data_IF_537839843146
#
_entry.id   IF_537839843146
#
_cell.length_a   1.000
_cell.length_b   1.000
_cell.length_c   1.000
_cell.angle_alpha   90.00
_cell.angle_beta   90.00
_cell.angle_gamma   90.00
#
_symmetry.space_group_name_H-M   'P 1'
#
loop_
_entity.id
_entity.type
_entity.pdbx_description
1 polymer ?
#
# COMPACT_ATOMS: atom_id res chain seq x y z
N UNK A 1 -11.18 41.17 4.15
CA UNK A 1 -11.26 40.21 4.06
C UNK A 1 -10.74 38.91 5.02
N UNK A 2 -11.34 38.84 6.64
CA UNK A 2 -10.58 38.12 7.55
C UNK A 2 -10.90 36.46 6.64
N UNK A 3 -9.95 35.74 5.86
CA UNK A 3 -9.95 34.06 5.48
C UNK A 3 -10.29 33.69 6.81
N UNK A 4 -11.63 32.98 6.54
CA UNK A 4 -11.98 31.95 8.00
C UNK A 4 -11.02 31.05 7.80
N UNK A 5 -10.43 31.15 8.84
CA UNK A 5 -9.58 29.75 8.99
C UNK A 5 -10.40 28.29 8.43
N UNK A 6 -10.26 27.58 7.68
CA UNK A 6 -10.61 26.39 7.60
C UNK A 6 -10.22 25.56 8.44
N UNK A 7 -11.11 24.91 9.44
CA UNK A 7 -10.74 24.25 10.31
C UNK A 7 -9.90 22.84 9.54
N UNK A 8 -8.99 22.38 10.16
CA UNK A 8 -8.41 21.12 10.09
C UNK A 8 -9.37 19.34 9.72
N UNK A 9 -9.87 19.20 8.55
CA UNK A 9 -10.35 17.92 8.26
C UNK A 9 -9.97 16.78 9.67
N UNK A 10 -10.46 16.06 10.08
CA UNK A 10 -10.36 14.91 10.95
C UNK A 10 -10.85 13.88 10.19
N UNK A 11 -10.28 12.53 10.45
CA UNK A 11 -11.45 11.25 10.21
C UNK A 11 -12.92 10.83 10.70
N UNK A 12 -13.30 11.13 10.15
CA UNK A 12 -15.04 11.03 10.55
C UNK A 12 -15.03 10.28 11.84
N UNK A 13 -14.53 8.57 11.41
CA UNK A 13 -14.27 7.18 12.50
C UNK A 13 -13.08 6.87 12.70
N UNK A 14 -13.19 5.66 12.93
CA UNK A 14 -11.97 5.10 12.98
C UNK A 14 -11.48 4.11 12.11
N UNK A 15 -13.18 3.48 11.90
CA UNK A 15 -13.43 2.78 10.43
C UNK A 15 -12.94 3.31 8.78
N UNK A 16 -13.18 4.38 9.46
CA UNK A 16 -12.52 5.42 8.27
C UNK A 16 -11.08 5.34 8.18
N UNK A 17 -10.47 5.65 9.21
CA UNK A 17 -8.99 5.83 9.22
C UNK A 17 -8.42 4.09 9.14
N UNK A 18 -8.89 3.15 9.53
CA UNK A 18 -8.46 1.89 9.43
C UNK A 18 -8.61 1.37 7.56
N UNK A 19 -9.63 1.69 7.10
CA UNK A 19 -9.69 1.39 5.44
C UNK A 19 -8.67 2.27 4.63
N UNK A 20 -8.60 3.57 4.94
CA UNK A 20 -7.38 4.33 4.38
C UNK A 20 -6.08 3.47 4.89
N UNK A 21 -5.42 3.56 5.74
CA UNK A 21 -4.65 2.80 6.44
C UNK A 21 -4.56 1.58 5.68
N UNK A 22 -5.07 1.04 5.75
CA UNK A 22 -5.45 -0.60 5.03
C UNK A 22 -5.40 -0.80 3.65
N UNK A 23 -5.95 -0.03 3.30
CA UNK A 23 -5.92 0.60 1.65
C UNK A 23 -4.85 1.01 0.99
N UNK A 24 -3.60 1.77 2.00
CA UNK A 24 -2.49 2.21 1.21
C UNK A 24 -1.57 0.76 1.93
N UNK A 25 -1.85 -0.23 2.87
CA UNK A 25 -0.98 -0.75 3.15
C UNK A 25 -1.09 -2.42 1.94
N UNK A 26 -2.26 -2.54 1.61
CA UNK A 26 -2.60 -3.38 0.77
C UNK A 26 -3.20 -3.03 -0.60
N UNK A 27 -1.92 -2.32 -1.34
CA UNK A 27 -2.28 -1.60 -2.53
C UNK A 27 -1.08 -2.50 -3.49
N UNK A 28 -1.01 -2.13 -4.36
CA UNK A 28 -0.11 -2.93 -5.82
C UNK A 28 1.09 -3.39 -5.15
N UNK A 29 1.86 -2.51 -3.75
CA UNK A 29 2.80 -3.74 -3.41
C UNK A 29 2.70 -4.97 -2.92
N UNK A 30 1.42 -5.31 -2.20
CA UNK A 30 1.32 -6.53 -1.79
C UNK A 30 0.79 -7.65 -2.77
N UNK A 31 -0.23 -6.76 -3.97
CA UNK A 31 -0.65 -7.61 -4.66
C UNK A 31 -0.03 -8.16 -6.45
N UNK A 32 1.45 -7.36 -6.26
CA UNK A 32 2.15 -7.28 -7.61
C UNK A 32 3.61 -7.98 -7.24
N UNK A 33 3.98 -6.59 -6.65
CA UNK A 33 5.46 -6.71 -6.43
C UNK A 33 5.77 -7.84 -5.10
N UNK A 34 4.92 -8.11 -4.37
CA UNK A 34 5.35 -9.36 -3.20
C UNK A 34 4.90 -10.72 -3.56
N UNK A 35 4.17 -11.03 -4.66
CA UNK A 35 4.04 -12.60 -4.99
C UNK A 35 5.06 -12.92 -6.19
N UNK A 36 5.61 -11.34 -7.01
CA UNK A 36 7.12 -11.35 -7.54
C UNK A 36 8.41 -11.87 -6.92
N UNK A 37 8.52 -11.08 -5.64
CA UNK A 37 9.73 -11.29 -4.81
C UNK A 37 9.67 -12.12 -3.89
N UNK A 38 8.68 -12.94 -3.34
CA UNK A 38 8.40 -13.82 -2.70
C UNK A 38 9.45 -15.51 -3.71
N UNK A 39 8.43 -15.16 -4.80
CA UNK A 39 8.58 -15.98 -5.89
C UNK A 39 10.11 -16.21 -5.99
N UNK A 40 10.71 -15.01 -6.60
CA UNK A 40 12.47 -14.59 -7.02
C UNK A 40 13.35 -15.08 -5.24
N UNK A 41 12.78 -15.30 -4.36
CA UNK A 41 13.34 -15.59 -2.69
C UNK A 41 12.94 -16.76 -2.36
N UNK A 42 13.16 -17.47 -2.80
CA UNK A 42 12.38 -18.84 -1.90
C UNK A 42 11.16 -19.29 -1.29
N UNK A 43 10.43 -18.31 -1.46
CA UNK A 43 9.30 -18.65 -1.54
C UNK A 43 9.04 -18.36 0.83
N UNK A 44 8.54 -19.42 1.21
CA UNK A 44 8.08 -19.28 2.68
C UNK A 44 8.94 -18.56 3.34
N UNK A 45 10.44 -19.05 3.19
CA UNK A 45 11.33 -18.25 4.15
C UNK A 45 11.59 -16.76 4.04
N UNK A 46 11.90 -16.42 3.11
CA UNK A 46 11.11 -14.93 2.62
C UNK A 46 9.98 -14.13 3.07
N UNK A 47 8.79 -15.34 2.83
CA UNK A 47 7.25 -14.62 3.72
C UNK A 47 7.60 -14.56 5.31
N UNK A 48 8.34 -15.35 5.68
CA UNK A 48 8.39 -15.50 7.51
C UNK A 48 9.32 -14.42 7.56
N UNK A 49 10.40 -13.88 6.95
CA UNK A 49 11.13 -12.55 7.17
C UNK A 49 10.85 -11.38 7.12
N UNK A 50 10.05 -11.65 5.45
CA UNK A 50 8.71 -10.01 5.39
C UNK A 50 8.09 -10.01 6.73
N UNK A 51 7.26 -10.90 6.94
CA UNK A 51 6.45 -10.59 8.14
C UNK A 51 6.92 -10.51 9.71
N UNK A 52 8.41 -10.92 9.69
CA UNK A 52 9.15 -10.43 10.87
C UNK A 52 9.41 -9.11 10.90
N UNK A 53 9.70 -8.77 9.78
CA UNK A 53 10.01 -7.08 9.32
C UNK A 53 8.92 -6.11 10.06
N UNK A 54 7.63 -6.88 9.43
CA UNK A 54 6.49 -6.03 9.48
C UNK A 54 5.86 -5.98 10.81
N UNK A 55 6.37 -6.95 11.61
CA UNK A 55 6.01 -6.64 13.00
C UNK A 55 7.02 -5.96 14.00
N UNK A 56 8.39 -6.48 13.83
CA UNK A 56 9.31 -6.01 14.47
C UNK A 56 10.01 -4.45 14.44
N UNK A 57 9.98 -3.92 12.81
CA UNK A 57 10.25 -2.87 12.49
C UNK A 57 9.41 -1.84 12.19
N UNK A 58 8.24 -2.44 11.13
CA UNK A 58 7.22 -2.03 10.58
C UNK A 58 6.35 -1.13 11.45
N UNK A 59 5.46 -2.11 12.60
CA UNK A 59 4.39 -1.48 13.35
C UNK A 59 5.21 -1.21 14.23
N UNK A 60 6.15 -0.75 15.25
CA UNK A 60 6.58 0.50 15.86
C UNK A 60 6.88 1.52 15.00
N UNK A 61 7.42 1.43 13.86
CA UNK A 61 7.67 2.79 12.95
C UNK A 61 6.51 3.29 12.80
N UNK A 62 5.64 3.00 12.10
CA UNK A 62 4.20 2.78 11.56
C UNK A 62 3.49 3.76 12.95
N UNK A 63 3.38 3.24 14.32
CA UNK A 63 3.12 3.63 15.27
C UNK A 63 3.86 5.31 15.56
N UNK A 64 5.13 5.30 15.79
CA UNK A 64 6.08 6.28 15.67
C UNK A 64 5.61 7.39 14.83
N UNK A 65 5.35 6.94 13.62
CA UNK A 65 4.67 8.14 12.45
C UNK A 65 3.79 8.80 12.64
N UNK A 66 2.32 8.41 13.15
CA UNK A 66 1.66 8.14 13.50
C UNK A 66 1.52 9.11 14.45
N UNK A 67 1.78 8.92 15.43
CA UNK A 67 2.03 9.90 17.12
C UNK A 67 2.44 10.99 16.28
N UNK A 68 3.43 10.97 15.77
CA UNK A 68 4.36 12.26 15.33
C UNK A 68 3.42 13.25 13.94
N UNK A 69 2.52 12.56 13.99
CA UNK A 69 1.63 13.07 12.56
C UNK A 69 0.67 14.30 13.69
N UNK A 70 0.11 13.10 14.37
CA UNK A 70 -1.09 13.50 15.77
C UNK A 70 -0.61 14.30 16.36
N UNK A 71 0.27 14.50 17.10
CA UNK A 71 0.78 15.73 17.70
C UNK A 71 1.27 16.99 17.34
N UNK A 72 2.12 16.84 15.98
CA UNK A 72 1.71 17.89 15.45
C UNK A 72 1.17 18.51 15.04
N UNK A 73 -0.15 17.75 14.57
CA UNK A 73 -1.15 18.59 13.25
C UNK A 73 -0.74 18.62 12.27
N UNK A 74 0.17 18.18 11.65
CA UNK A 74 1.01 18.33 10.21
C UNK A 74 1.35 17.47 9.34
N UNK A 75 0.97 17.92 8.06
CA UNK A 75 1.90 17.15 7.14
C UNK A 75 3.49 16.44 7.67
N UNK A 76 3.73 15.58 6.42
CA UNK A 76 5.20 15.17 6.68
C UNK A 76 6.33 16.20 6.99
N UNK A 77 6.61 17.24 6.20
CA UNK A 77 7.62 18.03 6.43
C UNK A 77 7.37 18.94 7.56
N UNK A 78 5.91 19.57 7.89
CA UNK A 78 5.96 20.44 9.55
C UNK A 78 6.03 19.71 10.16
N UNK A 79 6.09 18.48 10.36
CA UNK A 79 5.93 17.52 11.46
C UNK A 79 7.11 17.32 12.33
N UNK A 80 8.29 17.69 11.85
CA UNK A 80 9.15 17.76 12.21
C UNK A 80 9.92 19.64 12.26
N UNK A 81 10.82 20.16 13.19
CA UNK A 81 11.36 21.35 13.77
C UNK A 81 12.59 21.39 13.41
N UNK A 82 13.32 22.47 13.45
CA UNK A 82 14.55 22.60 13.62
C UNK A 82 15.38 22.05 11.79
N UNK A 83 16.50 21.21 12.09
CA UNK A 83 17.47 20.62 10.94
C UNK A 83 16.82 19.39 10.72
N UNK A 84 15.59 18.54 11.45
CA UNK A 84 15.03 17.64 11.09
C UNK A 84 14.01 17.77 10.09
N UNK A 85 13.57 18.53 9.75
CA UNK A 85 12.26 18.53 8.50
C UNK A 85 13.31 18.32 7.27
N UNK A 86 14.41 18.20 7.36
CA UNK A 86 14.92 17.20 6.14
C UNK A 86 14.50 16.15 5.85
N UNK A 87 14.12 15.49 7.30
CA UNK A 87 13.78 13.87 7.10
C UNK A 87 11.99 14.00 6.06
N UNK A 88 11.21 14.39 6.90
CA UNK A 88 10.31 14.90 6.22
C UNK A 88 10.47 15.14 4.63
N UNK A 89 11.46 16.15 4.35
CA UNK A 89 11.84 16.35 2.77
C UNK A 89 11.99 15.28 1.84
N UNK A 90 12.64 14.63 2.47
CA UNK A 90 12.83 12.72 2.17
C UNK A 90 11.88 12.18 1.91
N UNK A 91 10.96 12.36 2.57
CA UNK A 91 9.41 11.70 2.85
C UNK A 91 8.63 12.07 1.63
N UNK A 92 8.69 13.24 0.80
CA UNK A 92 8.05 13.85 0.20
C UNK A 92 8.90 13.31 -0.76
N UNK A 93 9.42 13.31 -1.03
CA UNK A 93 10.51 13.20 -2.54
C UNK A 93 10.28 11.39 -2.59
N UNK A 94 10.43 10.72 -1.67
CA UNK A 94 10.68 9.47 -2.12
C UNK A 94 9.15 9.68 -2.42
N UNK A 95 7.71 9.85 -1.76
CA UNK A 95 6.56 9.46 -2.19
C UNK A 95 6.44 10.41 -3.31
N UNK A 96 7.04 11.22 -3.53
CA UNK A 96 7.09 11.62 -5.34
C UNK A 96 7.44 10.56 -6.39
N UNK A 97 8.85 9.96 -5.88
CA UNK A 97 9.55 9.25 -6.79
C UNK A 97 8.45 7.94 -7.07
N UNK A 98 8.20 7.48 -5.78
CA UNK A 98 7.25 6.00 -6.04
C UNK A 98 6.12 6.45 -6.78
N UNK A 99 5.60 8.16 -6.52
CA UNK A 99 4.60 7.97 -7.82
C UNK A 99 4.40 7.81 -9.10
N UNK A 100 5.80 8.30 -9.73
CA UNK A 100 6.35 8.55 -10.75
C UNK A 100 6.05 6.95 -11.44
N UNK A 101 6.41 6.17 -10.76
CA UNK A 101 6.13 4.56 -11.79
C UNK A 101 5.28 3.68 -11.13
N UNK A 102 4.49 4.24 -9.66
CA UNK A 102 3.56 3.40 -9.30
C UNK A 102 2.17 3.64 -10.10
N UNK A 103 1.89 4.52 -10.60
CA UNK A 103 1.08 5.62 -11.60
C UNK A 103 0.62 4.93 -13.12
N UNK A 104 1.77 4.02 -13.36
CA UNK A 104 2.28 3.79 -14.75
C UNK A 104 1.33 2.07 -14.80
N UNK A 105 2.03 1.57 -13.67
CA UNK A 105 1.30 0.20 -13.33
C UNK A 105 0.10 0.22 -12.85
N UNK A 106 -0.37 1.29 -12.39
CA UNK A 106 -2.13 1.22 -11.61
C UNK A 106 -2.79 1.72 -13.03
N UNK A 107 -1.87 2.67 -13.89
CA UNK A 107 -2.87 2.60 -15.44
C UNK A 107 -2.25 1.23 -16.12
N UNK A 108 -1.81 0.78 -15.80
CA UNK A 108 -1.87 -0.73 -16.69
C UNK A 108 -2.95 -1.65 -16.38
N UNK A 109 -3.31 -1.75 -14.68
CA UNK A 109 -4.02 -2.18 -14.49
C UNK A 109 -5.80 -1.95 -15.00
N UNK A 110 -6.03 -0.46 -15.34
CA UNK A 110 -7.02 0.11 -16.12
C UNK A 110 -6.96 -0.50 -17.44
N UNK A 111 -6.38 0.01 -18.04
CA UNK A 111 -5.88 -0.94 -19.23
C UNK A 111 -6.69 -2.37 -19.18
N UNK A 112 -5.80 -2.79 -18.23
CA UNK A 112 -5.95 -4.78 -18.64
C UNK A 112 -7.14 -5.31 -18.48
N UNK A 113 -8.13 -4.59 -17.28
CA UNK A 113 -9.12 -4.63 -17.01
C UNK A 113 -10.32 -4.35 -18.30
N UNK A 114 -10.31 -3.09 -18.96
CA UNK A 114 -10.85 -3.20 -20.09
C UNK A 114 -11.12 -3.82 -21.26
N UNK A 115 -9.85 -4.42 -21.33
CA UNK A 115 -9.05 -5.08 -22.45
C UNK A 115 -9.81 -6.69 -22.24
N UNK A 116 -9.69 -6.96 -20.63
CA UNK A 116 -10.22 -8.61 -20.74
C UNK A 116 -12.20 -8.30 -20.66
N UNK A 117 -12.56 -7.52 -20.17
CA UNK A 117 -13.74 -6.90 -20.48
C UNK A 117 -14.30 -7.16 -21.88
N UNK A 118 -13.92 -7.20 -22.76
CA UNK A 118 -13.65 -7.07 -24.38
C UNK A 118 -13.21 -8.35 -24.99
N UNK A 119 -13.05 -9.47 -24.08
CA UNK A 119 -12.09 -10.34 -24.47
C UNK A 119 -11.02 -10.95 -25.16
N UNK A 120 -10.03 -9.75 -24.74
CA UNK A 120 -8.78 -9.67 -25.19
C UNK A 120 -7.78 -9.94 -24.36
N UNK A 121 -7.26 -11.01 -23.36
CA UNK A 121 -6.18 -11.03 -22.15
C UNK A 121 -5.11 -11.84 -22.25
N UNK A 122 -4.39 -12.25 -21.54
CA UNK A 122 -3.54 -13.09 -21.59
C UNK A 122 -1.77 -12.43 -21.80
N UNK A 123 -0.67 -13.47 -21.50
CA UNK A 123 0.80 -12.70 -21.41
C UNK A 123 1.31 -12.03 -22.45
N UNK A 124 0.98 -12.45 -23.78
CA UNK A 124 0.83 -11.73 -25.11
C UNK A 124 0.71 -10.42 -25.36
N UNK A 125 -0.38 -9.97 -24.88
CA UNK A 125 -1.66 -8.54 -24.57
C UNK A 125 -0.69 -7.75 -23.27
N UNK A 126 -0.33 -8.35 -22.43
CA UNK A 126 0.13 -7.92 -21.38
C UNK A 126 1.43 -7.03 -21.58
N UNK A 127 2.56 -8.10 -22.44
CA UNK A 127 3.93 -7.88 -22.92
C UNK A 127 4.01 -6.30 -23.73
N UNK A 128 2.73 -6.46 -24.87
CA UNK A 128 2.58 -5.10 -25.76
C UNK A 128 2.11 -4.24 -24.88
N UNK A 129 1.20 -4.39 -24.46
CA UNK A 129 0.37 -3.05 -23.21
C UNK A 129 1.52 -2.43 -22.49
N UNK A 130 2.74 -2.88 -21.54
CA UNK A 130 3.57 -3.01 -20.74
C UNK A 130 4.94 -2.41 -21.48
N UNK A 131 5.36 -2.81 -23.09
CA UNK A 131 6.23 -2.46 -24.12
C UNK A 131 5.97 -1.27 -24.49
N UNK A 132 4.60 -0.57 -24.78
CA UNK A 132 4.04 0.52 -25.28
C UNK A 132 4.04 1.64 -24.39
N UNK A 133 4.98 2.25 -24.60
CA UNK A 133 5.64 4.01 -24.06
C UNK A 133 4.04 4.89 -24.20
N UNK A 134 3.48 5.00 -25.33
CA UNK A 134 2.42 5.78 -25.79
C UNK A 134 0.93 5.16 -24.59
N UNK A 135 0.66 4.22 -25.09
CA UNK A 135 -0.72 3.95 -24.23
C UNK A 135 -0.35 3.77 -22.49
N UNK A 136 1.22 3.38 -22.05
CA UNK A 136 1.47 3.25 -20.73
C UNK A 136 1.28 4.71 -20.33
N UNK A 137 1.76 5.90 -20.92
CA UNK A 137 1.50 7.56 -20.70
C UNK A 137 0.32 8.08 -20.58
N UNK A 138 -0.32 6.97 -21.64
CA UNK A 138 -1.91 7.69 -21.68
C UNK A 138 -2.71 7.39 -20.24
N UNK A 139 -2.34 6.14 -20.03
CA UNK A 139 -3.15 5.55 -18.88
C UNK A 139 -2.49 5.55 -17.35
N UNK A 140 -1.64 5.97 -17.52
CA UNK A 140 -0.44 7.06 -16.15
C UNK A 140 -1.31 8.24 -15.86
N UNK A 141 -1.73 9.21 -17.45
CA UNK A 141 -1.69 10.65 -17.03
C UNK A 141 -3.77 10.55 -16.83
N UNK A 142 -4.21 9.52 -17.21
CA UNK A 142 -5.64 9.15 -16.78
C UNK A 142 -5.37 8.99 -15.07
N UNK A 143 -5.06 7.46 -14.79
CA UNK A 143 -4.89 7.47 -13.46
C UNK A 143 -4.57 8.34 -12.41
N UNK A 144 -3.63 9.32 -12.53
CA UNK A 144 -3.10 10.22 -11.94
C UNK A 144 -4.48 11.35 -11.75
N UNK A 145 -5.18 11.49 -12.96
CA UNK A 145 -6.49 12.52 -12.91
C UNK A 145 -6.93 11.69 -11.89
N UNK A 146 -7.91 10.68 -12.03
CA UNK A 146 -8.67 10.12 -10.94
C UNK A 146 -7.86 10.01 -10.12
N UNK A 147 -7.07 9.90 -9.61
CA UNK A 147 -6.45 10.03 -7.53
C UNK A 147 -6.19 11.73 -7.54
N UNK A 148 -6.08 12.80 -8.49
CA UNK A 148 -6.32 13.96 -8.03
C UNK A 148 -7.97 14.32 -7.53
N UNK A 149 -8.88 13.76 -8.07
CA UNK A 149 -9.96 14.08 -8.01
C UNK A 149 -10.48 13.09 -6.61
N UNK A 150 -9.93 12.41 -6.29
CA UNK A 150 -9.87 12.07 -4.71
C UNK A 150 -9.47 12.74 -4.45
N UNK A 151 -8.60 13.14 -4.26
CA UNK A 151 -7.41 14.18 -3.26
C UNK A 151 -8.33 15.45 -3.48
N UNK A 152 -8.75 15.95 -4.49
CA UNK A 152 -9.16 17.27 -4.26
C UNK A 152 -10.53 17.50 -3.89
N UNK A 153 -11.00 16.29 -3.24
CA UNK A 153 -12.25 16.12 -2.66
C UNK A 153 -12.39 16.09 -0.99
N UNK A 154 -10.88 16.07 -0.77
CA UNK A 154 -10.76 16.61 0.61
C UNK A 154 -10.81 14.78 1.33
N UNK A 155 -9.86 15.23 2.80
CA UNK A 155 -10.39 13.74 3.37
C UNK A 155 -11.50 13.39 3.71
N UNK A 156 -12.61 13.46 4.25
CA UNK A 156 -13.69 13.41 4.60
C UNK A 156 -14.49 12.15 2.91
N UNK A 157 -14.71 13.59 2.37
CA UNK A 157 -15.54 13.30 1.32
C UNK A 157 -14.28 12.22 0.00
N UNK A 158 -13.49 12.76 0.12
CA UNK A 158 -12.34 11.74 -0.72
C UNK A 158 -11.95 10.59 -0.61
N UNK A 159 -10.61 10.69 0.36
CA UNK A 159 -9.91 9.91 0.41
C UNK A 159 -10.52 8.62 1.76
N UNK A 160 -11.31 9.04 2.75
CA UNK A 160 -12.12 7.98 3.80
C UNK A 160 -12.93 7.85 3.06
N UNK A 161 -14.19 8.52 2.13
CA UNK A 161 -14.98 8.10 1.64
C UNK A 161 -15.23 7.04 0.51
N UNK A 162 -13.79 7.32 -0.54
CA UNK A 162 -13.49 6.17 -1.23
C UNK A 162 -12.57 5.06 -0.89
N UNK A 163 -11.93 5.37 0.29
CA UNK A 163 -10.75 4.40 0.78
C UNK A 163 -12.17 3.57 1.36
N UNK A 164 -12.89 3.20 2.48
CA UNK A 164 -13.62 2.51 2.73
C UNK A 164 -14.80 1.79 1.77
N UNK A 165 -14.80 2.30 0.70
CA UNK A 165 -14.95 1.91 -0.45
C UNK A 165 -14.37 0.90 -1.02
N UNK A 166 -13.46 0.95 -1.67
CA UNK A 166 -12.37 -0.07 -2.40
C UNK A 166 -11.68 -0.58 -1.53
N UNK A 167 -11.36 -0.36 -0.58
CA UNK A 167 -10.21 -1.37 0.90
C UNK A 167 -11.19 -2.38 0.84
N UNK A 168 -12.74 -2.10 0.96
CA UNK A 168 -13.73 -2.99 1.67
C UNK A 168 -14.09 -4.33 0.16
N UNK A 169 -14.28 -3.52 -1.02
CA UNK A 169 -14.57 -4.12 -1.82
C UNK A 169 -12.93 -5.31 -2.32
N UNK A 170 -11.89 -4.91 -2.51
CA UNK A 170 -10.66 -5.15 -2.50
C UNK A 170 -10.65 -6.87 -1.34
N UNK A 171 -10.63 -6.51 -0.47
CA UNK A 171 -10.97 -7.41 0.31
C UNK A 171 -11.50 -8.67 0.20
N UNK A 172 -12.73 -8.41 0.36
CA UNK A 172 -13.76 -9.34 -0.28
C UNK A 172 -13.24 -9.98 -1.49
N UNK A 173 -13.08 -9.48 -2.83
CA UNK A 173 -12.51 -9.83 -3.79
C UNK A 173 -11.44 -10.87 -3.86
N UNK A 174 -10.30 -10.80 -2.78
CA UNK A 174 -9.11 -11.49 -2.58
C UNK A 174 -9.95 -12.79 -2.19
N UNK A 175 -10.32 -13.08 -0.69
CA UNK A 175 -11.12 -13.99 -0.41
C UNK A 175 -12.16 -14.58 -1.49
N UNK A 176 -12.42 -14.20 -2.23
CA UNK A 176 -13.22 -15.01 -3.22
C UNK A 176 -12.26 -15.66 -4.02
N UNK A 177 -11.24 -14.93 -4.79
CA UNK A 177 -9.95 -15.30 -5.46
C UNK A 177 -9.31 -16.56 -5.19
N UNK A 178 -8.93 -16.71 -3.54
CA UNK A 178 -8.54 -17.35 -2.79
C UNK A 178 -9.25 -18.50 -2.51
N UNK A 179 -10.30 -18.27 -2.09
CA UNK A 179 -11.42 -20.00 -2.36
C UNK A 179 -11.88 -20.20 -3.78
N UNK A 180 -11.87 -19.51 -4.57
CA UNK A 180 -11.68 -20.13 -6.18
C UNK A 180 -10.63 -20.69 -6.50
N UNK A 181 -9.41 -20.36 -6.33
CA UNK A 181 -7.83 -20.81 -6.63
C UNK A 181 -7.77 -22.50 -5.97
N UNK A 182 -7.99 -22.41 -4.57
CA UNK A 182 -8.30 -23.79 -3.83
C UNK A 182 -9.00 -24.47 -4.41
N UNK A 183 -10.46 -24.33 -4.46
CA UNK A 183 -11.23 -25.19 -5.28
C UNK A 183 -10.69 -25.78 -6.69
N UNK A 184 -10.69 -24.80 -7.22
CA UNK A 184 -10.87 -24.69 -9.20
C UNK A 184 -9.68 -24.74 -9.49
N UNK A 185 -7.87 -24.75 -8.85
CA UNK A 185 -6.99 -24.64 -9.99
C UNK A 185 -6.03 -26.03 -9.20
N UNK A 186 -5.30 -27.09 -9.77
CA UNK A 186 -4.76 -27.88 -9.76
C UNK A 186 -3.22 -27.93 -9.23
N UNK A 187 -2.84 -26.11 -9.02
CA UNK A 187 -1.40 -25.64 -8.88
C UNK A 187 -1.80 -25.67 -7.54
N UNK A 188 -2.83 -25.57 -6.65
CA UNK A 188 -3.22 -24.81 -5.28
C UNK A 188 -2.18 -25.55 -4.13
N UNK A 189 -2.49 -26.80 -4.87
CA UNK A 189 -1.00 -27.98 -3.38
C UNK A 189 0.33 -27.60 -3.25
N UNK A 190 0.79 -27.13 -4.73
CA UNK A 190 2.38 -26.76 -4.98
C UNK A 190 2.61 -25.11 -4.34
N UNK A 191 1.40 -24.41 -4.83
CA UNK A 191 1.69 -23.06 -4.22
C UNK A 191 1.83 -23.21 -2.20
N UNK A 192 0.75 -23.77 -2.19
CA UNK A 192 0.39 -23.62 -0.74
C UNK A 192 2.04 -24.74 -0.04
N UNK A 193 2.64 -25.44 -0.59
CA UNK A 193 4.86 -26.27 -0.66
C UNK A 193 5.27 -24.91 -0.34
N UNK A 194 4.97 -24.19 -1.80
CA UNK A 194 6.45 -23.49 -1.99
C UNK A 194 6.12 -22.43 -0.67
N UNK A 195 4.98 -22.00 0.04
CA UNK A 195 4.65 -20.64 0.71
C UNK A 195 5.09 -21.05 2.11
N UNK A 196 4.71 -22.39 2.65
CA UNK A 196 4.47 -22.97 4.11
C UNK A 196 5.92 -23.68 4.45
N UNK A 197 6.67 -24.36 3.10
CA UNK A 197 7.92 -25.09 3.63
C UNK A 197 8.49 -24.31 2.54
N UNK A 198 9.82 -23.81 4.08
CA UNK A 198 10.58 -22.87 3.88
C UNK A 198 11.82 -23.76 3.04
N UNK A 199 12.32 -23.65 1.82
CA UNK A 199 13.94 -23.74 1.47
C UNK A 199 14.74 -22.50 1.56
N UNK A 200 15.56 -22.75 2.41
CA UNK A 200 16.96 -22.48 2.97
C UNK A 200 18.20 -22.16 2.21
N UNK A 201 18.02 -22.84 1.14
CA UNK A 201 19.02 -22.81 0.00
C UNK A 201 19.68 -21.79 -1.15
N UNK A 202 17.94 -21.08 -0.84
CA UNK A 202 17.43 -19.84 -1.74
C UNK A 202 17.65 -18.40 -1.06
N UNK A 203 17.40 -18.65 0.10
CA UNK A 203 17.68 -17.52 1.26
C UNK A 203 18.82 -16.86 1.30
N UNK A 204 19.07 -15.83 0.97
CA UNK A 204 20.16 -15.01 1.68
C UNK A 204 20.26 -13.61 2.08
N UNK A 205 21.65 -13.31 2.65
CA UNK A 205 21.34 -11.81 3.35
C UNK A 205 20.44 -10.67 2.35
N UNK A 206 20.81 -10.70 0.95
CA UNK A 206 20.56 -9.55 0.03
C UNK A 206 18.66 -10.45 0.25
N UNK A 207 18.09 -11.31 0.57
CA UNK A 207 16.52 -11.40 0.80
C UNK A 207 16.45 -10.92 2.21
N UNK A 208 17.24 -11.11 2.70
CA UNK A 208 16.79 -10.37 4.29
C UNK A 208 16.52 -8.32 4.16
N UNK A 209 17.23 -7.86 3.38
CA UNK A 209 16.88 -6.70 3.06
C UNK A 209 16.07 -6.50 2.05
N UNK A 210 15.61 -7.25 1.11
CA UNK A 210 14.35 -6.95 -0.15
C UNK A 210 13.30 -7.24 0.89
N UNK A 211 13.24 -8.05 1.70
CA UNK A 211 12.03 -8.27 2.77
C UNK A 211 12.05 -7.14 3.99
N UNK A 212 12.67 -6.75 4.25
CA UNK A 212 12.83 -5.28 5.10
C UNK A 212 12.59 -4.07 4.06
N UNK A 213 12.96 -4.10 2.74
CA UNK A 213 12.57 -2.74 2.18
C UNK A 213 11.03 -2.97 1.37
N UNK A 214 10.91 -4.14 1.11
CA UNK A 214 9.52 -4.51 0.82
C UNK A 214 8.33 -4.07 1.99
N UNK A 215 8.55 -4.26 3.19
CA UNK A 215 7.93 -4.07 4.73
C UNK A 215 7.77 -2.51 4.56
N UNK A 216 8.80 -1.77 4.20
CA UNK A 216 8.80 -0.48 4.41
C UNK A 216 8.05 -0.03 3.52
N UNK A 217 7.94 -0.28 1.99
CA UNK A 217 7.30 0.10 1.27
C UNK A 217 5.55 -0.11 1.25
N UNK A 218 5.48 -1.91 1.46
CA UNK A 218 3.78 -2.20 1.82
C UNK A 218 3.26 -1.08 2.97
N UNK A 219 3.91 -0.65 3.90
CA UNK A 219 3.68 -0.08 5.34
C UNK A 219 3.69 1.14 5.13
N UNK A 220 3.76 1.69 3.93
CA UNK A 220 4.35 3.26 3.59
C UNK A 220 5.01 4.25 4.58
N UNK A 221 5.98 3.75 4.57
CA UNK A 221 6.99 3.82 6.27
C UNK A 221 7.96 4.51 5.63
N UNK A 222 8.32 5.85 6.00
CA UNK A 222 9.66 6.89 5.77
C UNK A 222 8.82 7.50 4.23
N UNK A 223 7.95 7.70 4.20
CA UNK A 223 7.19 8.11 2.84
C UNK A 223 6.50 9.67 3.29
N UNK A 224 6.29 9.59 4.83
CA UNK A 224 5.65 10.74 5.17
C UNK A 224 4.04 10.17 5.31
N UNK A 225 3.73 9.57 4.92
CA UNK A 225 2.44 9.25 4.26
C UNK A 225 1.48 9.06 5.77
N UNK A 226 2.36 8.33 6.70
CA UNK A 226 1.03 8.05 7.71
C UNK A 226 1.73 8.94 9.05
N UNK A 227 2.45 9.87 8.37
CA UNK A 227 2.72 11.23 9.43
C UNK A 227 1.23 11.87 8.72
N UNK A 228 1.06 12.44 7.35
CA UNK A 228 0.12 12.82 7.30
C UNK A 228 -1.33 12.36 7.59
N UNK A 229 -1.38 10.97 7.90
CA UNK A 229 -2.37 10.28 8.03
C UNK A 229 -3.38 10.54 9.33
N UNK A 230 -2.10 10.33 10.39
CA UNK A 230 -2.01 10.81 11.85
C UNK A 230 -2.46 11.95 12.25
N UNK A 231 -1.71 12.88 11.15
CA UNK A 231 -1.93 14.26 11.21
C UNK A 231 -3.82 14.69 11.69
N UNK A 232 -4.69 13.92 11.28
CA UNK A 232 -6.42 14.03 10.82
C UNK A 232 -6.60 13.30 12.17
N UNK A 233 -5.97 12.07 12.48
CA UNK A 233 -6.85 11.34 13.95
C UNK A 233 -7.07 12.00 15.07
N UNK A 234 -8.25 11.64 15.31
CA UNK A 234 -8.40 12.17 17.09
C UNK A 234 -7.30 11.52 17.90
N UNK A 235 -7.74 12.81 19.30
CA UNK A 235 -6.96 12.32 20.35
C UNK A 235 -7.21 11.23 21.11
N UNK A 236 -8.41 10.51 21.43
CA UNK A 236 -9.03 9.47 21.84
C UNK A 236 -8.89 7.87 21.29
N UNK A 237 -8.12 8.15 19.97
CA UNK A 237 -8.02 6.93 19.43
C UNK A 237 -6.54 6.42 19.23
N UNK A 238 -6.97 5.27 19.75
CA UNK A 238 -5.77 4.13 20.55
C UNK A 238 -4.57 3.64 19.05
N UNK A 239 -4.13 4.25 18.95
CA UNK A 239 -3.13 4.40 17.65
C UNK A 239 -2.45 3.10 17.90
N UNK A 240 -1.27 1.89 18.97
CA UNK A 240 -0.69 1.07 18.82
C UNK A 240 -2.02 -0.14 18.57
N UNK A 241 -3.48 0.39 19.05
CA UNK A 241 -4.08 -0.49 17.96
C UNK A 241 -4.94 -1.16 16.74
N UNK A 242 -4.81 0.42 16.63
CA UNK A 242 -5.07 0.53 15.14
C UNK A 242 -3.67 -0.06 14.18
N UNK A 243 -2.42 0.69 14.80
CA UNK A 243 -1.42 -0.04 13.92
C UNK A 243 -1.44 -1.60 14.25
N UNK A 244 -1.66 -2.19 15.09
CA UNK A 244 -1.83 -3.63 14.96
C UNK A 244 -2.89 -4.23 14.22
N UNK A 245 -3.96 -3.90 13.95
CA UNK A 245 -4.70 -4.07 12.80
C UNK A 245 -4.35 -3.92 11.98
N UNK A 246 -3.75 -2.94 11.27
CA UNK A 246 -3.29 -2.72 9.81
C UNK A 246 -2.00 -4.38 9.67
N UNK A 247 -1.25 -4.01 10.69
CA UNK A 247 -0.35 -5.21 10.77
C UNK A 247 -1.24 -6.90 10.13
N UNK A 248 -1.99 -6.70 11.01
CA UNK A 248 -2.95 -7.94 11.37
C UNK A 248 -3.52 -8.02 9.53
N UNK A 249 -3.57 -7.16 9.12
CA UNK A 249 -4.58 -7.50 7.69
C UNK A 249 -3.31 -7.35 6.58
N UNK A 250 -1.95 -6.89 6.72
CA UNK A 250 -1.35 -7.76 5.90
C UNK A 250 -0.86 -8.83 5.77
N UNK A 251 -0.76 -9.49 7.34
CA UNK A 251 -0.44 -10.64 7.53
C UNK A 251 -1.87 -11.84 6.97
N UNK A 252 -3.11 -11.18 7.22
CA UNK A 252 -3.98 -12.17 6.74
C UNK A 252 -3.85 -11.89 4.77
N UNK A 253 -3.51 -10.85 4.32
CA UNK A 253 -3.24 -10.55 2.60
C UNK A 253 -2.53 -11.37 2.42
N UNK A 254 -0.85 -11.39 3.28
CA UNK A 254 0.51 -12.15 2.70
C UNK A 254 0.21 -13.35 2.58
N UNK A 255 -0.49 -14.06 3.53
CA UNK A 255 -0.83 -15.49 3.57
C UNK A 255 -1.63 -16.35 2.70
#
# INVERSE_FOLDING_TARGET
>A
MTQAVKRREHWSSRFGFLMAAIGSAVGLGILWKFPYTVGQNGGGLFLLSYLLCVVIVGTPLFTAELVLGRSSQRAAVGAFVGQWRIAGWFGVAASFLIMSFYSVIAGWGISYVLMSLSGTEGAPVFKELAMSGGISTFWHFIFTALTMGVVFSGVRKGIEYWSKVMTRSLLVMLVALFFYSMVKLPGFGQAAEFVFFPDVSRFSFSSLLEALGLAFFTMSLGQGIMISYGSYMKKDDKIPQMAGIVALSIFVVAI
#
